data_IF_832034072463
#
_entry.id   IF_832034072463
#
_cell.length_a   1.000
_cell.length_b   1.000
_cell.length_c   1.000
_cell.angle_alpha   90.00
_cell.angle_beta   90.00
_cell.angle_gamma   90.00
#
_symmetry.space_group_name_H-M   'P 1'
#
loop_
_entity.id
_entity.type
_entity.pdbx_description
1 polymer ?
#
# COMPACT_ATOMS: atom_id res chain seq x y z
N UNK A 1 -1.97 26.34 -8.72
CA UNK A 1 -2.06 25.09 -9.27
C UNK A 1 -2.26 24.28 -8.60
N UNK A 2 -3.84 23.96 -8.63
CA UNK A 2 -4.53 23.06 -7.55
C UNK A 2 -3.91 21.64 -8.57
N UNK A 3 -3.35 20.91 -7.49
CA UNK A 3 -2.69 19.24 -7.96
C UNK A 3 -4.20 18.89 -9.12
N UNK A 4 -4.11 18.28 -9.94
CA UNK A 4 -5.10 17.54 -10.76
C UNK A 4 -5.44 16.54 -10.05
N UNK A 5 -6.72 16.30 -9.16
CA UNK A 5 -7.48 15.58 -9.14
C UNK A 5 -7.58 14.39 -9.79
N UNK A 6 -6.77 13.22 -9.80
CA UNK A 6 -6.77 11.84 -10.89
C UNK A 6 -8.42 11.71 -11.42
N UNK A 7 -8.68 12.39 -12.49
CA UNK A 7 -9.96 11.79 -13.17
C UNK A 7 -10.05 10.51 -13.59
N UNK A 8 -8.59 9.53 -13.36
CA UNK A 8 -8.37 8.12 -14.03
C UNK A 8 -9.43 7.18 -12.83
N UNK A 9 -9.90 7.59 -11.74
CA UNK A 9 -10.61 6.78 -10.77
C UNK A 9 -12.32 6.45 -10.47
N UNK A 10 -12.27 7.06 -11.95
CA UNK A 10 -14.19 6.51 -12.50
C UNK A 10 -14.37 5.11 -12.18
N UNK A 11 -13.43 4.18 -12.75
CA UNK A 11 -13.91 3.31 -12.71
C UNK A 11 -13.69 2.22 -11.29
N UNK A 12 -12.96 3.11 -9.88
CA UNK A 12 -12.66 2.46 -8.45
C UNK A 12 -14.05 2.87 -8.11
N UNK A 13 -15.10 3.79 -8.15
CA UNK A 13 -15.98 3.78 -7.65
C UNK A 13 -17.21 2.11 -8.18
N UNK A 14 -16.83 2.05 -9.39
CA UNK A 14 -17.30 0.76 -9.57
C UNK A 14 -16.82 -0.50 -9.16
N UNK A 15 -15.64 -0.75 -9.10
CA UNK A 15 -15.46 -1.79 -8.40
C UNK A 15 -15.66 -1.47 -6.85
N UNK A 16 -15.92 -0.49 -6.24
CA UNK A 16 -16.23 -0.31 -4.72
C UNK A 16 -17.95 -0.46 -5.33
N UNK A 17 -18.34 0.19 -5.81
CA UNK A 17 -20.01 -0.12 -5.67
C UNK A 17 -20.44 -1.69 -5.98
N UNK A 18 -19.69 -2.38 -6.57
CA UNK A 18 -19.78 -3.81 -6.97
C UNK A 18 -18.95 -4.89 -5.55
N UNK A 19 -18.45 -4.17 -4.96
CA UNK A 19 -17.84 -4.66 -3.08
C UNK A 19 -16.51 -5.28 -3.54
N UNK A 20 -16.07 -5.13 -5.15
CA UNK A 20 -14.59 -5.52 -5.39
C UNK A 20 -13.67 -5.13 -4.38
N UNK A 21 -13.38 -4.44 -4.17
CA UNK A 21 -12.31 -3.63 -3.06
C UNK A 21 -12.51 -3.97 -1.42
N UNK A 22 -13.79 -4.54 -1.38
CA UNK A 22 -14.00 -4.88 -0.18
C UNK A 22 -14.01 -6.94 -0.31
N UNK A 23 -13.30 -7.27 -1.11
CA UNK A 23 -13.62 -8.78 -1.47
C UNK A 23 -12.65 -9.55 -0.28
N UNK A 24 -11.69 -8.74 0.06
CA UNK A 24 -10.41 -10.06 0.63
C UNK A 24 -10.40 -9.53 1.98
N UNK A 25 -11.24 -8.45 2.31
CA UNK A 25 -11.57 -7.69 4.00
C UNK A 25 -12.39 -8.76 4.43
N UNK A 26 -11.94 -8.96 5.69
CA UNK A 26 -12.71 -9.98 6.82
C UNK A 26 -14.24 -9.28 7.10
N UNK A 27 -15.58 -10.06 7.35
CA UNK A 27 -17.04 -9.52 7.49
C UNK A 27 -16.81 -8.99 8.61
N UNK A 28 -16.08 -9.21 9.76
CA UNK A 28 -15.66 -8.28 11.08
C UNK A 28 -15.32 -7.27 10.78
N UNK A 29 -14.75 -6.87 9.67
CA UNK A 29 -14.10 -5.80 9.41
C UNK A 29 -14.87 -5.11 8.21
N UNK A 30 -16.33 -5.26 8.02
CA UNK A 30 -17.18 -4.92 6.72
C UNK A 30 -16.70 -4.84 5.54
N UNK A 31 -16.17 -6.27 5.55
CA UNK A 31 -16.00 -6.60 4.12
C UNK A 31 -16.73 -8.26 4.09
N UNK A 32 -16.16 -8.64 2.65
CA UNK A 32 -17.01 -9.95 2.12
C UNK A 32 -16.25 -11.23 2.73
N UNK A 33 -15.14 -11.45 2.91
CA UNK A 33 -14.66 -12.32 3.29
C UNK A 33 -14.11 -13.26 2.37
N UNK A 34 -14.36 -13.09 0.92
CA UNK A 34 -14.41 -13.84 -0.24
C UNK A 34 -13.43 -14.71 -0.28
N UNK A 35 -11.92 -14.45 0.45
CA UNK A 35 -10.71 -14.93 0.49
C UNK A 35 -9.80 -15.20 -0.57
N UNK A 36 -8.77 -16.16 -0.49
CA UNK A 36 -7.72 -15.94 -1.85
C UNK A 36 -8.62 -16.66 -3.08
N UNK A 37 -9.44 -17.16 -2.96
CA UNK A 37 -10.32 -18.12 -4.42
C UNK A 37 -10.85 -16.98 -4.85
N UNK A 38 -11.55 -16.36 -3.91
CA UNK A 38 -12.32 -15.36 -4.57
C UNK A 38 -11.64 -13.99 -5.81
N UNK A 39 -10.51 -13.47 -4.53
CA UNK A 39 -9.46 -13.05 -4.99
C UNK A 39 -9.05 -13.02 -6.34
N UNK A 40 -8.87 -14.41 -6.36
CA UNK A 40 -8.33 -15.69 -7.60
C UNK A 40 -8.87 -14.80 -8.72
N UNK A 41 -10.38 -15.34 -8.73
CA UNK A 41 -11.24 -15.51 -9.68
C UNK A 41 -11.39 -14.08 -10.10
N UNK A 42 -11.20 -12.97 -9.49
CA UNK A 42 -11.66 -11.37 -9.65
C UNK A 42 -10.18 -11.18 -10.15
N UNK A 43 -8.90 -11.55 -9.85
CA UNK A 43 -7.94 -11.18 -10.51
C UNK A 43 -7.86 -12.00 -11.80
N UNK A 44 -8.12 -12.90 -11.88
CA UNK A 44 -8.22 -13.60 -13.35
C UNK A 44 -9.14 -12.93 -14.23
N UNK A 45 -10.41 -12.36 -14.07
CA UNK A 45 -11.00 -11.73 -14.47
C UNK A 45 -10.54 -10.01 -15.02
N UNK A 46 -10.11 -9.47 -14.44
CA UNK A 46 -9.05 -8.10 -14.30
C UNK A 46 -8.12 -8.07 -15.22
N UNK A 47 -7.33 -9.10 -14.91
CA UNK A 47 -6.48 -9.83 -15.97
C UNK A 47 -6.79 -9.62 -17.32
N UNK A 48 -7.56 -10.35 -17.69
CA UNK A 48 -8.73 -10.84 -19.02
C UNK A 48 -9.11 -9.46 -19.69
N UNK A 49 -9.28 -8.58 -19.07
CA UNK A 49 -9.89 -7.33 -19.45
C UNK A 49 -9.22 -6.28 -19.12
N UNK A 50 -8.27 -6.66 -18.55
CA UNK A 50 -6.54 -5.34 -19.07
C UNK A 50 -6.87 -4.65 -18.52
N UNK A 51 -7.32 -4.58 -16.64
CA UNK A 51 -7.64 -3.62 -15.83
C UNK A 51 -6.35 -2.80 -15.61
N UNK A 52 -6.16 -1.95 -15.36
CA UNK A 52 -5.06 -0.71 -15.35
C UNK A 52 -5.36 -0.30 -13.42
N UNK A 53 -6.61 -0.21 -13.45
CA UNK A 53 -7.09 0.31 -12.28
C UNK A 53 -6.18 -0.63 -10.73
N UNK A 54 -5.63 0.61 -9.72
CA UNK A 54 -4.90 -0.47 -9.17
C UNK A 54 -5.57 -1.54 -7.71
N UNK A 55 -6.41 -2.34 -8.34
CA UNK A 55 -7.14 -3.57 -8.29
C UNK A 55 -6.10 -4.45 -6.86
N UNK A 56 -5.04 -5.07 -7.69
CA UNK A 56 -4.38 -5.76 -7.26
C UNK A 56 -3.34 -4.76 -5.98
N UNK A 57 -2.88 -3.96 -6.46
CA UNK A 57 -1.88 -3.28 -5.40
C UNK A 57 -2.63 -2.72 -4.07
N UNK A 58 -3.65 -2.20 -4.28
CA UNK A 58 -4.63 -1.78 -3.54
C UNK A 58 -5.80 -2.56 -2.55
N UNK A 59 -6.76 -3.15 -3.47
CA UNK A 59 -7.82 -3.99 -2.71
C UNK A 59 -7.38 -5.14 -2.56
N UNK A 60 -6.02 -6.24 -2.94
CA UNK A 60 -5.38 -6.59 -2.50
C UNK A 60 -3.91 -6.82 -1.40
N UNK A 61 -3.42 -6.24 -1.99
CA UNK A 61 -1.83 -6.13 -1.38
C UNK A 61 -1.84 -5.07 -0.37
N UNK A 62 -2.21 -3.59 -0.43
CA UNK A 62 -2.12 -2.51 0.59
C UNK A 62 -3.48 -3.53 1.74
N UNK A 63 -4.27 -3.55 1.30
CA UNK A 63 -5.34 -4.00 1.96
C UNK A 63 -4.99 -5.58 3.12
N UNK A 64 -4.24 -6.65 2.53
CA UNK A 64 -3.65 -7.81 3.52
C UNK A 64 -2.66 -7.03 4.83
N UNK A 65 -1.76 -5.78 3.44
CA UNK A 65 -0.65 -5.32 4.70
C UNK A 65 -1.48 -4.91 5.89
N UNK A 66 -2.99 -3.73 5.73
CA UNK A 66 -3.50 -3.37 6.85
C UNK A 66 -4.01 -4.46 7.69
N UNK A 67 -4.66 -5.26 6.64
CA UNK A 67 -5.59 -6.67 7.80
C UNK A 67 -4.64 -7.28 8.94
N UNK A 68 -3.44 -7.50 8.68
CA UNK A 68 -2.25 -7.68 9.07
C UNK A 68 -1.86 -7.14 10.33
N UNK A 69 -1.42 -6.26 10.21
CA UNK A 69 -0.67 -5.39 10.94
C UNK A 69 -1.36 -4.20 12.26
N UNK A 70 -2.36 -4.17 11.14
CA UNK A 70 -3.18 -2.88 12.16
C UNK A 70 -4.49 -3.45 12.79
N UNK A 71 -4.03 -2.70 14.48
CA UNK A 71 -5.41 -2.92 15.11
C UNK A 71 -6.40 -1.91 15.31
N UNK A 72 -7.66 -2.34 15.87
CA UNK A 72 -8.23 -1.17 17.04
C UNK A 72 -8.97 -0.03 15.90
N UNK A 73 -9.10 1.26 16.08
CA UNK A 73 -9.62 2.00 15.33
C UNK A 73 -9.28 2.51 13.64
N UNK A 74 -7.60 2.83 14.44
CA UNK A 74 -7.15 2.88 12.86
C UNK A 74 -7.13 1.89 11.96
N UNK A 75 -7.81 0.39 12.09
CA UNK A 75 -7.97 -0.82 11.07
C UNK A 75 -8.54 -0.10 10.71
N UNK A 76 -9.94 0.17 10.99
CA UNK A 76 -11.27 0.20 10.69
C UNK A 76 -11.10 1.60 9.54
N UNK A 77 -10.30 2.50 9.97
CA UNK A 77 -10.69 3.69 9.27
C UNK A 77 -9.72 3.11 7.86
N UNK A 78 -8.75 2.79 8.18
CA UNK A 78 -7.81 2.28 6.99
C UNK A 78 -8.91 0.94 6.29
N UNK A 79 -9.45 0.10 6.51
CA UNK A 79 -9.94 -0.81 5.44
C UNK A 79 -10.94 -0.29 5.18
N UNK A 80 -11.58 0.34 5.92
CA UNK A 80 -13.56 1.27 5.78
C UNK A 80 -12.75 2.26 4.27
N UNK A 81 -12.02 3.09 4.41
CA UNK A 81 -11.70 4.09 3.36
C UNK A 81 -10.99 3.16 2.15
N UNK A 82 -10.52 2.08 2.04
CA UNK A 82 -10.07 0.85 0.98
C UNK A 82 -11.04 0.38 0.07
N UNK A 83 -12.31 -0.33 1.30
CA UNK A 83 -13.63 -0.94 0.64
C UNK A 83 -13.90 0.12 -0.15
N UNK A 84 -14.53 1.24 0.43
CA UNK A 84 -14.98 2.05 -0.02
C UNK A 84 -14.92 2.85 -1.15
N UNK A 85 -13.50 2.90 -1.93
CA UNK A 85 -12.79 3.13 -2.44
C UNK A 85 -12.39 4.82 -2.67
N UNK A 86 -13.38 5.25 -0.96
CA UNK A 86 -12.72 6.80 -0.87
C UNK A 86 -10.59 6.35 -0.85
N UNK A 87 -10.14 6.02 -0.48
CA UNK A 87 -8.61 5.87 -0.92
C UNK A 87 -7.74 4.92 -1.43
N UNK A 88 -6.33 5.26 -1.99
CA UNK A 88 -6.07 4.01 -2.35
C UNK A 88 -4.95 4.30 -1.83
N UNK A 89 -4.46 2.92 -0.95
CA UNK A 89 -3.03 2.89 -0.95
C UNK A 89 -2.52 1.80 -1.32
N UNK A 90 -0.93 1.91 -1.42
CA UNK A 90 -0.01 1.08 -2.14
C UNK A 90 1.37 0.90 -1.52
N UNK A 91 1.91 -0.08 -1.58
CA UNK A 91 3.00 -1.01 -1.02
C UNK A 91 4.06 -0.51 -1.61
N UNK A 92 5.00 0.50 -0.40
CA UNK A 92 6.55 0.69 -1.31
C UNK A 92 7.63 0.11 -0.29
N UNK A 93 8.10 -0.77 -1.09
CA UNK A 93 8.90 -1.81 -0.98
C UNK A 93 10.20 -1.83 -1.70
N UNK A 94 10.24 -2.19 -2.88
CA UNK A 94 11.40 -2.35 -3.92
C UNK A 94 12.04 -0.81 -3.82
N UNK A 95 13.65 -1.22 -3.03
CA UNK A 95 14.69 -0.22 -3.59
C UNK A 95 15.75 -0.07 -4.80
N UNK A 96 15.60 -0.91 -5.52
CA UNK A 96 16.62 -1.44 -6.43
C UNK A 96 16.07 -2.24 -7.90
N UNK A 97 17.04 -2.16 -8.42
CA UNK A 97 16.97 -2.84 -9.21
C UNK A 97 17.57 -4.47 -9.35
N UNK A 98 16.50 -5.46 -8.42
CA UNK A 98 17.31 -6.69 -8.02
C UNK A 98 16.66 -7.12 -6.95
N UNK A 99 16.67 -8.56 -6.71
CA UNK A 99 15.56 -9.37 -5.83
C UNK A 99 16.39 -9.46 -4.87
N UNK A 100 16.17 -9.32 -3.44
CA UNK A 100 16.36 -10.19 -2.34
C UNK A 100 17.58 -9.05 -1.60
N UNK A 101 17.91 -7.46 -1.89
CA UNK A 101 18.28 -6.90 -1.49
C UNK A 101 18.39 -6.29 -0.21
N UNK A 102 19.03 -6.10 0.83
CA UNK A 102 18.89 -5.64 2.11
C UNK A 102 18.11 -4.33 1.93
N UNK A 103 17.11 -3.52 2.96
CA UNK A 103 16.35 -2.62 3.16
C UNK A 103 17.39 -1.16 2.90
N UNK A 104 17.19 -0.66 2.45
CA UNK A 104 18.54 1.15 2.65
C UNK A 104 17.58 1.79 3.19
N UNK A 105 16.21 2.00 3.21
CA UNK A 105 15.21 2.88 3.67
C UNK A 105 15.23 2.54 5.15
N UNK A 106 15.75 3.47 6.26
CA UNK A 106 15.65 3.30 7.62
C UNK A 106 14.29 4.50 7.81
N UNK A 107 13.84 4.14 9.31
CA UNK A 107 12.74 4.90 10.52
C UNK A 107 13.81 4.62 11.70
N UNK A 108 14.23 5.57 12.24
CA UNK A 108 15.00 5.98 13.24
C UNK A 108 13.70 6.23 13.90
N UNK A 109 13.99 6.20 15.47
CA UNK A 109 12.98 6.64 16.62
C UNK A 109 13.53 8.10 16.89
N UNK A 110 12.28 8.95 16.88
CA UNK A 110 12.69 10.51 17.72
C UNK A 110 11.69 10.74 18.79
N UNK A 111 11.61 11.81 19.64
CA UNK A 111 11.24 12.27 20.58
C UNK A 111 9.39 11.88 20.63
N UNK A 112 8.88 12.18 19.26
CA UNK A 112 7.99 12.25 19.29
C UNK A 112 7.10 11.20 18.18
N UNK A 113 8.16 10.39 17.91
CA UNK A 113 7.55 9.69 16.47
C UNK A 113 9.32 8.91 16.02
N UNK A 114 8.67 9.07 14.70
CA UNK A 114 9.88 8.44 13.77
C UNK A 114 10.56 9.29 12.28
N UNK A 115 11.64 9.14 12.24
CA UNK A 115 12.40 9.63 11.06
C UNK A 115 12.74 8.98 9.78
N UNK A 116 11.87 9.19 8.97
CA UNK A 116 11.90 8.27 7.50
C UNK A 116 12.87 8.88 6.36
N UNK A 117 13.93 7.90 6.36
CA UNK A 117 14.74 8.28 5.10
C UNK A 117 14.68 7.49 4.50
N UNK A 118 14.84 7.69 2.78
CA UNK A 118 15.22 6.24 1.75
C UNK A 118 14.41 6.67 0.90
N UNK A 119 14.83 5.49 -0.65
CA UNK A 119 14.35 5.61 -1.63
C UNK A 119 13.39 4.33 -2.22
N UNK A 120 12.66 3.95 -2.53
CA UNK A 120 11.20 2.93 -3.15
C UNK A 120 11.75 3.70 -4.81
N UNK A 121 11.66 1.98 -5.36
CA UNK A 121 11.54 2.32 -6.92
C UNK A 121 10.71 1.44 -7.77
N UNK A 122 9.95 2.13 -8.78
CA UNK A 122 8.95 1.29 -9.52
C UNK A 122 7.72 0.78 -8.10
N UNK A 123 7.10 1.42 -7.56
CA UNK A 123 6.05 1.83 -7.00
C UNK A 123 4.58 1.62 -7.54
N UNK A 124 4.14 1.03 -8.27
CA UNK A 124 2.68 0.71 -9.15
C UNK A 124 1.85 1.36 -8.31
N UNK A 125 0.85 2.14 -8.95
CA UNK A 125 -0.11 2.94 -8.75
C UNK A 125 0.64 4.25 -7.21
N UNK A 126 1.54 4.21 -7.08
CA UNK A 126 1.81 5.07 -6.27
C UNK A 126 1.28 7.14 -6.54
N UNK A 127 1.22 7.41 -7.54
CA UNK A 127 0.95 8.59 -8.35
C UNK A 127 -0.72 8.79 -7.85
N UNK A 128 -1.40 7.70 -7.79
CA UNK A 128 -2.82 7.83 -7.52
C UNK A 128 -3.21 7.49 -5.88
N UNK A 129 -2.30 7.07 -5.43
CA UNK A 129 -2.59 6.30 -4.19
C UNK A 129 -2.51 7.93 -3.08
N UNK A 130 -3.60 7.75 -2.04
CA UNK A 130 -3.48 8.07 -0.61
C UNK A 130 -2.50 8.01 -0.02
N UNK A 131 -2.22 7.08 0.12
CA UNK A 131 -1.43 6.29 1.28
C UNK A 131 -0.11 5.29 1.08
N UNK A 132 0.97 5.63 1.03
CA UNK A 132 2.47 4.60 0.72
C UNK A 132 2.38 3.89 2.29
N UNK A 133 2.27 2.57 2.30
CA UNK A 133 2.68 1.67 3.03
C UNK A 133 4.14 1.59 2.53
N UNK A 134 5.60 2.51 3.87
CA UNK A 134 6.44 1.84 3.29
C UNK A 134 7.38 1.31 4.29
N UNK A 135 8.20 0.04 3.44
CA UNK A 135 9.03 -0.48 4.53
C UNK A 135 10.13 0.01 4.63
N UNK A 136 10.70 0.07 5.89
CA UNK A 136 11.33 0.60 6.29
C UNK A 136 12.55 -0.44 7.60
N UNK A 137 13.61 0.12 7.65
CA UNK A 137 14.98 -0.77 8.51
C UNK A 137 14.33 -0.09 10.10
N UNK A 138 14.07 -0.81 11.16
CA UNK A 138 14.09 0.08 12.29
C UNK A 138 14.95 -0.62 13.41
N UNK A 139 15.78 0.00 14.66
CA UNK A 139 16.94 -0.59 15.04
C UNK A 139 15.89 -2.03 15.50
N UNK A 140 14.78 -2.52 15.69
CA UNK A 140 14.27 -3.88 16.20
C UNK A 140 13.75 -4.71 15.24
N UNK A 141 14.17 -4.19 13.56
CA UNK A 141 14.03 -4.83 12.86
C UNK A 141 12.85 -4.62 11.62
N UNK A 142 12.01 -4.96 11.19
CA UNK A 142 11.31 -4.37 9.62
C UNK A 142 10.20 -3.46 9.83
N UNK A 143 9.91 -2.38 9.91
CA UNK A 143 8.64 -1.57 9.87
C UNK A 143 8.10 -1.56 8.85
N UNK A 144 6.70 -1.10 8.84
CA UNK A 144 5.72 -0.79 7.74
C UNK A 144 5.33 1.12 8.44
N UNK A 145 5.42 1.58 7.41
CA UNK A 145 4.59 2.55 8.08
C UNK A 145 3.95 3.08 6.89
N UNK A 146 2.91 4.04 7.70
CA UNK A 146 1.51 5.08 6.82
C UNK A 146 1.83 6.06 6.37
N UNK A 147 2.48 6.59 5.19
CA UNK A 147 2.71 8.09 4.86
C UNK A 147 1.66 8.38 3.84
N UNK A 148 1.45 9.61 4.13
CA UNK A 148 0.42 10.43 3.20
C UNK A 148 1.12 10.64 1.69
N UNK A 149 0.87 10.41 0.92
CA UNK A 149 1.88 10.73 -0.47
C UNK A 149 1.87 12.44 -0.40
N UNK A 150 1.31 13.20 -0.10
CA UNK A 150 0.93 14.51 -0.30
C UNK A 150 2.02 15.25 1.05
N UNK A 151 2.44 14.64 1.88
CA UNK A 151 2.88 14.67 3.12
C UNK A 151 4.52 15.88 2.50
N UNK A 152 5.22 16.70 3.60
CA UNK A 152 6.41 17.44 3.04
C UNK A 152 7.00 16.50 3.00
N UNK A 153 8.48 16.33 2.60
CA UNK A 153 9.43 15.16 2.48
C UNK A 153 8.81 14.16 2.02
N UNK A 154 8.31 14.09 0.86
CA UNK A 154 7.61 12.92 -0.03
C UNK A 154 7.78 13.73 -1.47
N UNK A 155 8.98 13.00 -2.47
CA UNK A 155 8.96 13.40 -3.39
C UNK A 155 8.51 12.48 -4.48
N UNK A 156 7.83 12.54 -5.59
CA UNK A 156 6.99 11.49 -6.63
C UNK A 156 8.18 11.74 -8.13
N UNK A 157 8.66 10.90 -8.53
CA UNK A 157 9.19 11.13 -9.55
C UNK A 157 8.07 9.97 -10.34
N UNK A 158 7.18 10.44 -10.96
CA UNK A 158 6.03 9.84 -11.96
C UNK A 158 6.74 9.08 -13.04
N UNK A 159 6.36 8.20 -13.25
CA UNK A 159 6.23 7.85 -14.93
C UNK A 159 5.36 6.86 -15.15
N UNK A 160 5.06 6.35 -16.36
CA UNK A 160 4.63 5.16 -17.06
C UNK A 160 5.01 3.74 -17.35
N UNK A 161 4.47 2.56 -17.08
CA UNK A 161 4.81 1.33 -17.58
C UNK A 161 5.10 1.34 -19.13
N UNK A 162 5.30 -0.28 -19.82
CA UNK A 162 5.15 -0.26 -21.27
C UNK A 162 3.28 -0.48 -21.38
N UNK A 163 3.24 -1.03 -20.52
CA UNK A 163 1.55 -1.44 -19.99
C UNK A 163 0.48 -0.49 -19.87
N UNK A 164 1.42 0.65 -19.83
CA UNK A 164 0.62 2.10 -19.75
C UNK A 164 -0.16 1.76 -17.96
N UNK A 165 0.60 1.45 -16.97
CA UNK A 165 0.53 1.41 -15.68
C UNK A 165 1.23 3.00 -14.88
N UNK A 166 0.72 3.32 -14.30
CA UNK A 166 1.13 4.16 -13.47
C UNK A 166 2.17 3.64 -12.12
N UNK A 167 3.08 4.47 -12.42
CA UNK A 167 4.61 3.89 -11.31
C UNK A 167 5.03 5.40 -10.81
N UNK A 168 5.37 4.92 -9.60
CA UNK A 168 6.54 5.98 -9.45
C UNK A 168 7.99 5.74 -8.80
N UNK A 169 9.11 6.78 -8.67
CA UNK A 169 10.37 6.38 -7.91
C UNK A 169 9.64 7.33 -6.69
N UNK A 170 10.42 6.87 -5.60
CA UNK A 170 9.79 7.79 -4.35
C UNK A 170 11.13 7.95 -3.36
N UNK A 171 11.15 9.26 -3.32
CA UNK A 171 12.11 9.27 -2.08
C UNK A 171 11.22 10.81 -0.97
N UNK A 172 11.90 9.75 0.39
CA UNK A 172 11.83 10.26 1.41
C UNK A 172 12.71 10.99 2.85
N UNK A 173 12.32 11.87 3.00
CA UNK A 173 13.28 12.64 3.90
C UNK A 173 11.77 13.23 5.09
N UNK A 174 11.20 12.69 6.37
CA UNK A 174 10.29 13.44 6.97
C UNK A 174 10.05 12.50 7.97
N UNK A 175 9.66 13.42 8.90
CA UNK A 175 9.00 13.17 10.34
C UNK A 175 8.02 12.47 10.34
N UNK A 176 7.63 11.49 11.29
CA UNK A 176 5.87 10.66 11.11
C UNK A 176 5.64 10.53 12.61
N UNK A 177 4.85 10.82 13.18
CA UNK A 177 4.09 10.56 14.24
C UNK A 177 4.40 9.15 14.78
N UNK A 178 4.06 8.98 15.89
CA UNK A 178 4.62 7.46 16.37
C UNK A 178 3.33 6.14 16.13
N UNK A 179 1.95 7.20 15.99
CA UNK A 179 0.97 6.10 15.23
C UNK A 179 1.09 6.17 13.68
N UNK A 180 1.89 6.21 13.07
CA UNK A 180 2.39 5.76 11.76
C UNK A 180 2.95 4.73 11.39
N UNK A 181 4.08 4.24 12.21
CA UNK A 181 3.81 3.22 12.44
C UNK A 181 3.08 1.62 12.51
N UNK A 182 3.00 0.82 11.47
CA UNK A 182 1.78 -0.20 11.51
C UNK A 182 2.06 -1.97 12.11
N UNK A 183 1.40 -1.64 13.43
CA UNK A 183 2.23 -3.05 13.95
C UNK A 183 3.00 -2.85 15.07
N UNK A 184 3.37 -3.73 15.75
CA UNK A 184 4.51 -4.05 16.69
C UNK A 184 5.79 -4.42 16.19
N UNK A 185 6.61 -4.46 15.05
CA UNK A 185 7.18 -4.74 14.09
C UNK A 185 7.56 -6.14 14.09
N UNK A 186 6.55 -6.85 14.12
CA UNK A 186 6.51 -8.64 13.86
C UNK A 186 7.30 -9.27 12.53
N UNK A 187 8.52 -8.90 12.59
CA UNK A 187 8.85 -9.49 10.85
C UNK A 187 8.51 -10.72 10.35
N UNK A 188 7.65 -11.89 11.43
CA UNK A 188 7.50 -13.05 10.91
C UNK A 188 6.14 -12.98 9.80
N UNK A 189 5.74 -11.31 10.00
CA UNK A 189 4.76 -11.08 8.54
C UNK A 189 4.70 -11.05 7.13
N UNK A 190 6.58 -10.70 7.46
CA UNK A 190 6.56 -9.76 6.02
C UNK A 190 7.24 -10.97 5.35
N UNK A 191 7.82 -12.21 6.44
CA UNK A 191 8.85 -13.12 6.17
C UNK A 191 8.04 -14.50 5.74
N UNK A 192 6.42 -14.24 6.06
CA UNK A 192 5.79 -15.56 5.26
C UNK A 192 5.24 -15.45 3.72
N UNK A 193 6.05 -14.83 3.27
CA UNK A 193 5.79 -15.51 1.78
C UNK A 193 5.55 -16.88 1.79
N UNK A 194 5.21 -18.09 0.95
CA UNK A 194 5.01 -19.26 0.94
C UNK A 194 6.30 -19.71 0.76
N UNK A 195 6.42 -20.71 1.77
CA UNK A 195 7.57 -21.38 1.09
C UNK A 195 6.96 -22.41 0.31
N UNK A 196 7.72 -22.12 -0.69
CA UNK A 196 7.28 -23.52 -2.46
C UNK A 196 8.40 -24.32 -1.17
N UNK A 197 8.40 -25.63 -1.89
CA UNK A 197 8.27 -26.99 -1.07
C UNK A 197 9.74 -26.96 -1.96
#
# INVERSE_FOLDING_TARGET
HAPATYRGWCRGRELADLGLLALDIDEADGGIGAGPVGTMLVSQATGAGLLLEPFLSSAVIATRVVSLLVRGTQREKLLGALASGEAIAVLAHEETEGWAQPLATTATSEADGWRLRGCKVGVLHAPMARWLLVTARTPDGIGVFVVDRQAEGVQLHAWRSVDGQHAADIEFDLSLADDARLGDGDERLLRRGPRWP
#
